data_IF_252892252669
#
_entry.id   IF_252892252669
#
_cell.length_a   1.000
_cell.length_b   1.000
_cell.length_c   1.000
_cell.angle_alpha   90.00
_cell.angle_beta   90.00
_cell.angle_gamma   90.00
#
_symmetry.space_group_name_H-M   'P 1'
#
loop_
_entity.id
_entity.type
_entity.pdbx_description
1 polymer ?
#
# COMPACT_ATOMS: atom_id res chain seq x y z
N UNK A 1 -11.71 0.11 -6.72
CA UNK A 1 -11.29 1.88 -6.75
C UNK A 1 -11.30 1.87 -5.47
N UNK A 2 -10.53 2.90 -5.37
CA UNK A 2 -10.04 3.60 -3.46
C UNK A 2 -11.31 4.38 -3.49
N UNK A 3 -12.65 4.83 -3.51
CA UNK A 3 -13.44 5.65 -3.38
C UNK A 3 -13.17 7.20 -3.30
N UNK A 4 -11.52 7.57 -2.97
CA UNK A 4 -11.29 9.11 -2.70
C UNK A 4 -10.36 9.23 -3.26
N UNK A 5 -10.62 10.63 -4.04
CA UNK A 5 -9.57 11.56 -5.06
C UNK A 5 -8.25 11.48 -4.27
N UNK A 6 -7.76 11.72 -2.81
CA UNK A 6 -6.98 11.53 -2.23
C UNK A 6 -6.03 10.03 -2.36
N UNK A 7 -6.83 9.02 -2.51
CA UNK A 7 -6.27 7.52 -2.54
C UNK A 7 -5.74 7.22 -4.11
N UNK A 8 -6.39 8.02 -4.82
CA UNK A 8 -6.09 7.70 -6.37
C UNK A 8 -4.95 8.20 -6.57
N UNK A 9 -4.64 9.70 -5.96
CA UNK A 9 -3.39 10.28 -6.34
C UNK A 9 -2.25 9.70 -5.47
N UNK A 10 -2.63 9.22 -3.62
CA UNK A 10 -1.24 8.23 -3.43
C UNK A 10 -0.93 7.20 -4.58
N UNK A 11 -2.00 6.66 -5.15
CA UNK A 11 -1.50 5.52 -5.81
C UNK A 11 -1.13 6.14 -7.19
N UNK A 12 -1.35 6.66 -8.04
CA UNK A 12 -0.57 7.26 -8.95
C UNK A 12 0.68 8.12 -8.46
N UNK A 13 1.14 8.61 -7.34
CA UNK A 13 2.22 9.06 -6.61
C UNK A 13 3.35 7.95 -6.73
N UNK A 14 2.73 6.45 -6.03
CA UNK A 14 3.38 5.45 -5.36
C UNK A 14 3.91 4.81 -7.64
N UNK A 15 2.95 5.24 -8.08
CA UNK A 15 3.30 4.76 -9.36
C UNK A 15 4.03 4.91 -10.36
N UNK A 16 4.46 6.50 -10.05
CA UNK A 16 5.30 7.34 -10.31
C UNK A 16 6.49 7.39 -10.13
N UNK A 17 6.71 7.35 -8.80
CA UNK A 17 7.44 7.64 -7.81
C UNK A 17 7.27 6.48 -6.84
N UNK A 18 8.09 5.40 -7.19
CA UNK A 18 7.76 4.18 -5.92
C UNK A 18 7.93 4.24 -4.83
N UNK A 19 9.60 4.87 -4.58
CA UNK A 19 10.08 5.48 -3.02
C UNK A 19 9.43 6.16 -2.31
N UNK A 20 7.91 7.03 -2.63
CA UNK A 20 7.30 7.70 -2.14
C UNK A 20 6.84 7.61 -0.60
N UNK A 21 7.39 7.23 0.21
CA UNK A 21 7.14 7.20 1.72
C UNK A 21 5.37 7.79 1.82
N UNK A 22 5.50 8.64 1.78
CA UNK A 22 4.27 9.87 1.99
C UNK A 22 2.97 8.97 1.76
N UNK A 23 3.51 9.17 0.48
CA UNK A 23 1.93 8.44 -0.57
C UNK A 23 1.59 6.79 0.11
N UNK A 24 3.24 5.91 0.42
CA UNK A 24 2.84 4.95 0.58
C UNK A 24 2.02 4.79 2.39
N UNK A 25 2.47 5.98 3.30
CA UNK A 25 1.62 5.24 4.27
C UNK A 25 0.39 6.11 4.27
N UNK A 26 -0.45 7.17 3.08
CA UNK A 26 -1.64 7.23 3.11
C UNK A 26 -2.29 5.93 2.52
N UNK A 27 -1.69 4.83 1.78
CA UNK A 27 -2.35 3.75 1.20
C UNK A 27 -2.53 2.72 2.40
N UNK A 28 -1.03 2.99 2.50
CA UNK A 28 -0.90 1.56 4.02
C UNK A 28 -2.44 1.62 5.11
N UNK A 29 -1.96 3.06 5.64
CA UNK A 29 -3.35 3.24 6.58
C UNK A 29 -4.89 2.90 5.92
N UNK A 30 -5.11 2.96 4.66
CA UNK A 30 -6.11 3.11 4.02
C UNK A 30 -6.48 1.32 4.10
N UNK A 31 -5.45 0.85 3.45
CA UNK A 31 -5.82 -0.69 3.10
C UNK A 31 -5.94 -1.81 4.27
N UNK A 32 -5.79 -1.28 5.92
CA UNK A 32 -5.28 -1.93 6.63
C UNK A 32 -7.23 -2.22 7.37
N UNK A 33 -7.70 -1.17 6.55
CA UNK A 33 -9.45 -1.02 6.96
C UNK A 33 -10.05 -1.82 6.05
N UNK A 34 -9.29 -2.21 5.05
CA UNK A 34 -10.36 -3.30 3.81
C UNK A 34 -10.25 -4.63 4.00
N UNK A 35 -10.76 -5.32 3.70
CA UNK A 35 -10.73 -6.90 3.47
C UNK A 35 -9.36 -7.17 2.53
N UNK A 36 -8.71 -8.25 2.58
CA UNK A 36 -7.35 -8.48 2.53
C UNK A 36 -7.76 -9.04 0.56
N UNK A 37 -8.49 -9.04 0.62
CA UNK A 37 -9.13 -9.50 -1.23
C UNK A 37 -9.70 -8.36 -2.23
N UNK A 38 -9.30 -7.63 -1.43
CA UNK A 38 -9.10 -6.25 -1.99
C UNK A 38 -8.24 -5.04 -2.11
N UNK A 39 -7.28 -5.79 -0.99
CA UNK A 39 -6.13 -4.64 -0.84
C UNK A 39 -4.73 -5.36 -1.41
N UNK A 40 -5.40 -6.87 -1.32
CA UNK A 40 -3.74 -8.03 -2.07
C UNK A 40 -2.70 -7.61 -2.69
N UNK A 41 -3.25 -6.93 -3.81
CA UNK A 41 -2.35 -6.03 -5.16
C UNK A 41 -1.29 -4.92 -3.98
N UNK A 42 -1.91 -4.46 -3.69
CA UNK A 42 -1.14 -2.77 -2.94
C UNK A 42 -0.24 -3.50 -1.66
N UNK A 43 -0.65 -4.44 -0.76
CA UNK A 43 0.32 -5.04 -0.15
C UNK A 43 1.51 -6.19 -0.99
N UNK A 44 1.57 -6.55 -1.99
CA UNK A 44 2.28 -7.24 -2.85
C UNK A 44 3.24 -6.23 -3.29
N UNK A 45 3.04 -4.95 -3.92
CA UNK A 45 3.26 -4.24 -4.68
C UNK A 45 4.13 -3.47 -3.91
N UNK A 46 3.64 -3.23 -2.56
CA UNK A 46 4.73 -2.74 -1.46
C UNK A 46 5.94 -3.18 -0.68
N UNK A 47 5.64 -4.57 -0.35
CA UNK A 47 6.82 -5.31 -0.38
C UNK A 47 7.88 -5.76 -1.96
N UNK A 48 7.30 -5.45 -3.08
CA UNK A 48 7.91 -5.93 -3.89
C UNK A 48 8.81 -4.69 -4.08
N UNK A 49 8.18 -3.10 -3.68
CA UNK A 49 9.38 -1.93 -4.04
C UNK A 49 10.16 -2.08 -2.72
N UNK A 50 9.78 -2.58 -1.49
CA UNK A 50 10.90 -1.99 -0.15
C UNK A 50 11.01 -4.00 0.45
N UNK A 51 11.32 -4.70 -0.44
CA UNK A 51 11.60 -6.35 -0.24
C UNK A 51 12.39 -6.67 0.91
N UNK A 52 13.66 -5.35 1.97
CA UNK A 52 14.40 -5.95 2.80
C UNK A 52 13.53 -4.93 4.32
N UNK A 53 12.18 -4.47 3.94
CA UNK A 53 11.46 -3.78 5.44
C UNK A 53 10.52 -4.68 5.91
N UNK A 54 11.45 -5.31 6.42
CA UNK A 54 10.67 -6.79 7.38
C UNK A 54 9.04 -6.06 7.67
N UNK A 55 8.98 -4.78 8.06
CA UNK A 55 7.57 -3.66 8.61
C UNK A 55 6.24 -3.91 7.61
N UNK A 56 6.88 -3.61 6.79
CA UNK A 56 5.90 -4.27 5.53
C UNK A 56 5.74 -5.40 5.36
N UNK A 57 5.90 -6.70 5.64
CA UNK A 57 5.70 -7.44 4.91
C UNK A 57 5.33 -8.18 6.40
N UNK A 58 5.45 -7.84 7.80
CA UNK A 58 4.69 -7.91 8.79
C UNK A 58 3.42 -7.97 8.92
N UNK A 59 3.05 -6.53 8.32
CA UNK A 59 1.83 -5.90 8.14
C UNK A 59 0.92 -6.35 7.25
N UNK A 60 1.99 -7.11 5.74
CA UNK A 60 0.75 -7.52 4.67
C UNK A 60 0.55 -8.72 5.84
N UNK A 61 1.30 -9.61 6.72
CA UNK A 61 1.08 -11.10 6.92
C UNK A 61 -0.44 -11.16 8.03
N UNK A 62 -0.24 -9.49 8.90
CA UNK A 62 -0.96 -9.49 9.67
C UNK A 62 -2.59 -9.23 9.65
N UNK A 63 -2.97 -8.88 7.77
CA UNK A 63 -3.97 -8.91 7.30
C UNK A 63 -4.37 -10.05 6.86
N UNK A 64 -3.76 -11.18 6.20
CA UNK A 64 -4.31 -11.93 5.47
C UNK A 64 -4.81 -13.33 6.90
#
# INVERSE_FOLDING_TARGET
DWGNEKLQRAQKAVDETPYDLESWSILIREAQNRPIVEVRAVFEKLVAVFPSAGRYWKIYIEQE
#
